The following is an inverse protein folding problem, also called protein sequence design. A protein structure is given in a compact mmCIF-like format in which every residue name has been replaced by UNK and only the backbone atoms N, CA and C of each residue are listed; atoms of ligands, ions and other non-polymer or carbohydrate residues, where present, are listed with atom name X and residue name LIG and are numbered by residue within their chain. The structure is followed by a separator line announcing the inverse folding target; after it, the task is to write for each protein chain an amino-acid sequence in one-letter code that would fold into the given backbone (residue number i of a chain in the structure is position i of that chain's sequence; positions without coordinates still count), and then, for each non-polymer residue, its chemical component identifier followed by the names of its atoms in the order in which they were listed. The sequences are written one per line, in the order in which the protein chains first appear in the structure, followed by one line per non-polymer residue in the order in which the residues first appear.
data_IF_089227893291
#
_entry.id   IF_089227893291
#
_cell.length_a   1.000
_cell.length_b   1.000
_cell.length_c   1.000
_cell.angle_alpha   90.00
_cell.angle_beta   90.00
_cell.angle_gamma   90.00
#
_symmetry.space_group_name_H-M   'P 1'
#
loop_
_entity.id
_entity.type
_entity.pdbx_description
1 polymer ?
#
# COMPACT_ATOMS: atom_id res chain seq x y z
N UNK A 1 10.62 -14.79 -17.08
CA UNK A 1 9.38 -15.03 -18.04
C UNK A 1 7.96 -15.50 -17.06
N UNK A 2 7.83 -16.46 -16.69
CA UNK A 2 6.83 -17.20 -16.10
C UNK A 2 6.61 -16.22 -15.25
N UNK A 3 7.82 -15.55 -14.33
CA UNK A 3 7.32 -14.65 -13.32
C UNK A 3 6.65 -13.59 -13.29
N UNK A 4 7.00 -12.65 -14.39
CA UNK A 4 6.88 -11.33 -14.71
C UNK A 4 5.46 -11.57 -15.63
N UNK A 5 4.70 -12.90 -16.16
CA UNK A 5 3.63 -13.23 -16.67
C UNK A 5 2.43 -13.60 -15.78
N UNK A 6 3.66 -13.97 -13.99
CA UNK A 6 2.25 -14.76 -13.35
C UNK A 6 2.21 -13.23 -12.67
N UNK A 7 2.87 -12.13 -12.61
CA UNK A 7 2.54 -10.79 -11.34
C UNK A 7 1.62 -9.82 -12.62
N UNK A 8 2.08 -10.14 -14.13
CA UNK A 8 1.23 -9.26 -14.78
C UNK A 8 -0.67 -10.04 -14.64
N UNK A 9 -0.84 -11.52 -14.64
CA UNK A 9 -1.84 -11.64 -14.72
C UNK A 9 -2.80 -11.52 -13.01
N UNK A 10 -2.23 -11.51 -11.79
CA UNK A 10 -2.40 -10.96 -10.73
C UNK A 10 -2.83 -9.59 -10.43
N UNK A 11 -2.12 -8.74 -11.28
CA UNK A 11 -2.27 -7.45 -11.49
C UNK A 11 -3.38 -7.13 -12.31
N UNK A 12 -3.74 -8.24 -13.25
CA UNK A 12 -5.47 -7.23 -14.17
C UNK A 12 -6.25 -8.29 -13.45
N UNK A 13 -6.02 -8.90 -12.39
CA UNK A 13 -7.53 -9.57 -11.47
C UNK A 13 -7.85 -8.69 -10.30
N UNK A 14 -7.05 -7.54 -9.96
CA UNK A 14 -7.21 -6.87 -9.10
C UNK A 14 -8.31 -5.34 -9.53
N UNK A 15 -8.43 -5.11 -11.02
CA UNK A 15 -9.32 -4.38 -11.90
C UNK A 15 -10.60 -4.29 -12.01
N UNK A 16 -11.24 -5.39 -11.31
CA UNK A 16 -12.79 -5.64 -11.22
C UNK A 16 -13.64 -5.06 -9.98
N UNK A 17 -12.59 -4.71 -9.07
CA UNK A 17 -13.43 -3.88 -7.63
C UNK A 17 -14.12 -2.74 -7.87
N UNK A 18 -14.78 -2.67 -8.93
CA UNK A 18 -15.34 -1.30 -9.14
C UNK A 18 -16.87 -1.40 -8.02
N UNK A 19 -17.04 -0.49 -7.30
CA UNK A 19 -18.30 -0.25 -6.55
C UNK A 19 -19.38 -0.25 -7.41
N UNK A 20 -20.72 -0.51 -6.69
CA UNK A 20 -22.02 -0.70 -7.50
C UNK A 20 -22.59 0.81 -6.86
N UNK A 21 -23.35 1.27 -7.54
CA UNK A 21 -24.16 2.43 -7.80
C UNK A 21 -24.58 2.61 -6.50
N UNK A 22 -24.95 1.57 -5.31
CA UNK A 22 -25.34 1.63 -4.18
C UNK A 22 -24.30 1.65 -3.20
N UNK A 23 -23.24 0.72 -3.43
CA UNK A 23 -21.92 1.17 -2.50
C UNK A 23 -21.35 2.74 -2.85
N UNK A 24 -21.21 3.22 -4.10
CA UNK A 24 -20.67 4.83 -4.45
C UNK A 24 -21.27 5.35 -3.81
N UNK A 25 -22.65 5.61 -3.53
CA UNK A 25 -23.72 6.13 -2.94
C UNK A 25 -23.23 6.44 -1.30
N UNK A 26 -23.04 5.48 -1.02
CA UNK A 26 -22.57 5.08 0.45
C UNK A 26 -21.04 5.63 1.04
N UNK A 27 -20.03 5.48 -0.29
CA UNK A 27 -18.90 6.19 0.02
C UNK A 27 -18.86 7.79 0.59
N UNK A 28 -17.38 8.28 1.05
CA UNK A 28 -17.80 9.49 1.54
C UNK A 28 -17.19 10.35 0.45
N UNK A 29 -18.20 11.87 0.29
CA UNK A 29 -17.88 12.59 -0.72
C UNK A 29 -16.66 12.94 -1.85
N UNK A 30 -15.86 13.01 -0.84
CA UNK A 30 -14.42 13.39 -1.54
C UNK A 30 -13.64 11.94 -1.99
N UNK A 31 -14.57 10.52 -1.43
CA UNK A 31 -13.88 9.44 -2.07
C UNK A 31 -14.84 8.40 -2.57
N UNK A 32 -15.93 8.84 -3.64
CA UNK A 32 -16.47 8.16 -4.13
C UNK A 32 -15.84 7.80 -5.23
N UNK A 33 -16.32 6.59 -5.65
CA UNK A 33 -15.42 6.14 -6.89
C UNK A 33 -14.22 5.73 -7.13
N UNK A 34 -13.37 5.64 -5.55
CA UNK A 34 -11.92 5.51 -5.10
C UNK A 34 -12.11 4.35 -4.27
N UNK A 35 -12.49 4.98 -3.13
CA UNK A 35 -12.83 3.82 -1.94
C UNK A 35 -13.64 3.27 -2.17
N UNK A 36 -13.50 1.90 -1.60
CA UNK A 36 -14.17 0.20 -1.75
C UNK A 36 -15.13 0.45 -0.34
N UNK A 37 -16.53 0.00 -0.21
CA UNK A 37 -16.83 -0.63 0.89
C UNK A 37 -17.37 0.91 1.70
N UNK A 38 -18.16 0.92 2.69
CA UNK A 38 -18.77 2.42 3.24
C UNK A 38 -17.44 2.43 3.91
N UNK A 39 -17.64 4.12 3.79
CA UNK A 39 -16.69 5.19 4.64
C UNK A 39 -17.00 5.14 5.75
N UNK A 40 -15.79 6.39 6.39
CA UNK A 40 -15.83 6.69 7.92
C UNK A 40 -17.32 7.22 8.42
N UNK A 41 -18.34 6.69 9.27
CA UNK A 41 -19.89 7.01 9.62
C UNK A 41 -19.40 8.27 10.66
N UNK A 42 -18.12 8.26 11.34
CA UNK A 42 -18.49 9.33 12.62
C UNK A 42 -17.21 10.53 12.12
N UNK A 43 -17.21 11.44 13.26
CA UNK A 43 -15.68 12.27 12.94
C UNK A 43 -14.52 11.82 13.76
N UNK A 44 -15.22 10.66 14.61
CA UNK A 44 -14.21 9.90 15.70
C UNK A 44 -13.12 8.98 14.17
N UNK A 45 -14.41 8.14 12.92
CA UNK A 45 -13.51 7.40 12.58
C UNK A 45 -12.71 8.04 11.18
N UNK A 46 -13.08 9.41 11.16
CA UNK A 46 -11.81 10.11 10.12
C UNK A 46 -10.57 10.24 11.07
N UNK A 47 -10.81 10.08 12.44
CA UNK A 47 -9.56 10.38 13.54
C UNK A 47 -8.59 9.37 13.12
N UNK A 48 -9.42 8.25 13.09
CA UNK A 48 -8.44 6.74 13.06
C UNK A 48 -7.98 6.72 11.79
N UNK A 49 -8.85 6.81 10.50
CA UNK A 49 -7.92 6.77 9.68
C UNK A 49 -7.02 7.93 9.34
N UNK A 50 -7.07 8.80 9.72
CA UNK A 50 -5.74 10.01 9.22
C UNK A 50 -4.85 9.36 10.30
N UNK A 51 -4.85 9.03 11.45
CA UNK A 51 -3.90 8.81 12.13
C UNK A 51 -2.92 7.38 11.95
N UNK A 52 -3.99 5.79 11.08
CA UNK A 52 -3.31 5.13 10.52
C UNK A 52 -2.56 5.07 9.13
N UNK A 53 -3.16 6.41 8.13
CA UNK A 53 -2.83 6.63 6.92
C UNK A 53 -1.06 7.46 7.36
N UNK A 54 -1.36 8.08 8.26
CA UNK A 54 0.23 9.04 8.96
C UNK A 54 1.17 7.94 9.62
N UNK A 55 0.69 6.57 9.88
CA UNK A 55 1.51 5.90 10.86
C UNK A 55 1.76 4.50 9.19
N UNK A 56 1.28 4.66 8.21
CA UNK A 56 1.55 3.58 7.33
C UNK A 56 2.79 4.94 6.68
N UNK A 57 2.37 5.56 6.24
CA UNK A 57 3.45 6.94 5.64
C UNK A 57 4.98 6.64 6.01
N UNK A 58 4.56 6.75 7.51
CA UNK A 58 5.93 6.70 8.26
C UNK A 58 6.54 5.14 8.28
N UNK A 59 5.81 4.28 8.40
CA UNK A 59 6.42 2.95 8.63
C UNK A 59 6.92 2.36 6.83
N UNK A 60 6.12 3.31 5.96
CA UNK A 60 6.52 3.37 4.07
C UNK A 60 8.20 3.71 3.80
N UNK A 61 8.28 5.06 4.54
CA UNK A 61 9.66 6.01 4.39
C UNK A 61 10.48 5.23 5.14
N UNK A 62 10.26 4.66 6.13
CA UNK A 62 11.69 3.74 6.98
C UNK A 62 12.09 2.42 6.59
N UNK A 63 10.71 2.35 6.29
CA UNK A 63 11.05 0.94 4.91
C UNK A 63 12.11 1.12 3.77
N UNK A 64 11.44 2.78 2.88
CA UNK A 64 12.68 3.02 2.01
C UNK A 64 13.90 3.07 2.32
N UNK A 65 13.93 4.33 3.32
CA UNK A 65 14.92 4.65 3.96
C UNK A 65 16.05 3.76 4.39
N UNK A 66 15.58 2.13 5.15
CA UNK A 66 16.54 1.58 5.59
C UNK A 66 17.02 0.43 4.73
N UNK A 67 16.47 0.29 3.55
CA UNK A 67 16.20 -0.90 2.76
C UNK A 67 17.10 0.08 1.46
N UNK A 68 17.40 1.14 1.63
CA UNK A 68 18.42 2.16 0.64
C UNK A 68 19.91 2.47 1.30
N UNK A 69 19.51 2.46 2.45
CA UNK A 69 20.67 2.80 3.23
C UNK A 69 20.81 1.87 4.77
N UNK A 70 21.35 0.76 4.61
CA UNK A 70 20.88 0.12 5.71
C UNK A 70 22.08 0.58 6.50
N UNK A 71 22.06 0.46 7.82
CA UNK A 71 22.67 0.95 8.67
C UNK A 71 23.92 0.20 9.29
N UNK A 72 23.95 -1.35 8.87
CA UNK A 72 25.01 -2.37 9.28
C UNK A 72 25.81 -2.20 8.24
N UNK A 73 27.38 -1.98 8.53
CA UNK A 73 28.44 -2.17 7.64
C UNK A 73 29.05 -3.43 7.54
N UNK A 74 28.56 -4.49 8.50
CA UNK A 74 28.91 -5.36 8.12
C UNK A 74 28.71 -6.40 6.15
N UNK A 75 29.90 -6.61 5.39
CA UNK A 75 29.59 -6.65 4.32
C UNK A 75 29.04 -8.38 3.69
N UNK A 76 28.63 -9.13 5.10
CA UNK A 76 27.97 -10.29 4.94
C UNK A 76 26.75 -9.86 5.55
N UNK A 77 26.04 -8.98 5.39
CA UNK A 77 24.55 -9.19 5.93
C UNK A 77 24.00 -9.22 4.65
N UNK A 78 22.63 -10.06 4.94
CA UNK A 78 21.70 -10.83 4.38
C UNK A 78 21.31 -9.76 3.23
N UNK A 79 21.00 -8.27 3.79
CA UNK A 79 20.24 -6.93 3.10
C UNK A 79 21.47 -6.56 2.18
N UNK A 80 22.51 -6.68 2.65
CA UNK A 80 23.46 -6.31 1.34
C UNK A 80 23.54 -7.25 0.05
N UNK A 81 23.43 -8.56 0.77
CA UNK A 81 23.20 -9.59 -0.58
C UNK A 81 22.62 -8.92 -1.66
N UNK A 82 21.60 -8.74 -1.83
CA UNK A 82 20.56 -8.44 -2.82
C UNK A 82 20.78 -7.07 -3.49
N UNK A 83 21.45 -5.75 -2.91
CA UNK A 83 21.85 -4.80 -3.00
C UNK A 83 23.63 -5.10 -4.34
N UNK A 84 23.85 -5.94 -4.12
CA UNK A 84 25.63 -6.12 -4.48
C UNK A 84 25.52 -7.52 -5.07
N UNK A 85 24.85 -8.05 -5.60
CA UNK A 85 24.52 -9.19 -6.30
C UNK A 85 24.78 -8.24 -8.45
N UNK A 86 25.96 -8.67 -8.85
CA UNK A 86 26.39 -8.46 -9.86
C UNK A 86 26.85 -9.87 -10.50
#
# INVERSE_FOLDING_TARGET
MKTYFLTIVAALLTITTSACPVCEKQQPKLLQGISHGIGPQSNWDYALVWATAFIVLLTLFYTIKWLRKPGEDSDAHIKKAILNEC
#
